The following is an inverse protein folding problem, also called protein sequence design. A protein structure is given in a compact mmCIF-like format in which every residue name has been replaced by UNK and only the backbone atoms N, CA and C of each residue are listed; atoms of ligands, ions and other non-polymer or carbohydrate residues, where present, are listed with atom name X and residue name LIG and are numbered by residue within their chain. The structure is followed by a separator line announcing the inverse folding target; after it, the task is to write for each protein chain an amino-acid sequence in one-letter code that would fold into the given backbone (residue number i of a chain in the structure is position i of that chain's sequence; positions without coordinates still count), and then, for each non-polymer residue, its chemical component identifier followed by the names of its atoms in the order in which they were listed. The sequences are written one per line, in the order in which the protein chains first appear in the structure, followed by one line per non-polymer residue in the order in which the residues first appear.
data_IF_198031789596
#
_entry.id   IF_198031789596
#
_cell.length_a   1.000
_cell.length_b   1.000
_cell.length_c   1.000
_cell.angle_alpha   90.00
_cell.angle_beta   90.00
_cell.angle_gamma   90.00
#
_symmetry.space_group_name_H-M   'P 1'
#
loop_
_entity.id
_entity.type
_entity.pdbx_description
1 polymer ?
#
# COMPACT_ATOMS: atom_id res chain seq x y z
N UNK A 1 -10.66 16.31 -5.73
CA UNK A 1 -9.71 14.96 -5.75
C UNK A 1 -8.99 14.94 -4.24
N UNK A 2 -9.09 13.59 -3.31
CA UNK A 2 -8.05 13.63 -2.38
C UNK A 2 -7.07 12.97 -2.70
N UNK A 3 -6.05 13.52 -1.45
CA UNK A 3 -4.77 13.30 -0.92
C UNK A 3 -4.02 11.63 -2.06
N UNK A 4 -4.72 10.64 -1.50
CA UNK A 4 -4.36 9.55 -2.25
C UNK A 4 -4.48 8.87 -3.35
N UNK A 5 -5.45 9.87 -4.24
CA UNK A 5 -6.06 9.53 -5.37
C UNK A 5 -4.91 10.33 -6.20
N UNK A 6 -4.75 11.89 -5.69
CA UNK A 6 -3.81 12.36 -6.37
C UNK A 6 -2.48 12.01 -6.16
N UNK A 7 -2.05 11.17 -4.99
CA UNK A 7 -0.33 10.58 -5.39
C UNK A 7 -0.70 9.33 -6.48
N UNK A 8 -1.76 8.55 -6.24
CA UNK A 8 -1.60 7.56 -7.40
C UNK A 8 -1.76 7.99 -8.62
N UNK A 9 -2.30 9.17 -9.25
CA UNK A 9 -2.62 9.73 -10.43
C UNK A 9 -1.67 10.46 -10.93
N UNK A 10 -0.91 11.17 -9.95
CA UNK A 10 0.47 11.22 -10.38
C UNK A 10 1.46 10.14 -10.53
N UNK A 11 1.34 9.47 -9.98
CA UNK A 11 2.47 8.32 -10.03
C UNK A 11 1.98 7.78 -11.29
N UNK A 12 0.92 6.96 -11.77
CA UNK A 12 0.84 6.26 -12.96
C UNK A 12 1.28 7.13 -14.45
N UNK A 13 0.82 8.91 -13.90
CA UNK A 13 1.15 9.88 -15.12
C UNK A 13 3.11 9.72 -15.29
N UNK A 14 3.75 9.89 -14.23
CA UNK A 14 4.57 9.92 -14.61
C UNK A 14 5.14 8.57 -14.87
N UNK A 15 4.86 7.51 -14.74
CA UNK A 15 5.27 6.07 -14.88
C UNK A 15 4.96 6.86 -16.57
N UNK A 16 3.68 6.68 -17.36
CA UNK A 16 3.91 6.90 -18.51
C UNK A 16 4.41 8.09 -19.12
N UNK A 17 4.85 8.58 -18.77
CA UNK A 17 5.92 10.02 -19.14
C UNK A 17 7.32 9.52 -19.19
N UNK A 18 7.43 8.81 -17.86
CA UNK A 18 9.03 8.18 -18.02
C UNK A 18 9.09 6.76 -18.18
N UNK A 19 8.02 6.33 -19.15
CA UNK A 19 8.24 4.61 -19.25
C UNK A 19 8.67 3.97 -18.36
N UNK A 20 8.06 3.81 -17.24
CA UNK A 20 8.49 2.98 -16.22
C UNK A 20 7.45 1.58 -16.16
N UNK A 21 7.84 0.43 -15.59
CA UNK A 21 7.43 -0.30 -15.73
C UNK A 21 5.78 -0.77 -15.02
N UNK A 22 6.41 -0.19 -13.89
CA UNK A 22 5.34 -0.27 -12.73
C UNK A 22 5.60 0.75 -11.64
N UNK A 23 4.91 1.27 -10.73
CA UNK A 23 4.97 2.36 -9.36
C UNK A 23 5.13 1.43 -8.03
N UNK A 24 5.73 1.97 -7.49
CA UNK A 24 6.04 1.17 -5.43
C UNK A 24 5.07 1.87 -4.91
N UNK A 25 3.96 1.02 -3.87
CA UNK A 25 3.28 1.49 -3.55
C UNK A 25 3.94 1.02 -1.73
N UNK A 26 3.94 1.67 -0.98
CA UNK A 26 4.33 1.56 0.59
C UNK A 26 3.20 1.41 1.32
N UNK A 27 2.76 0.63 2.15
CA UNK A 27 1.42 -0.12 3.05
C UNK A 27 1.77 -0.47 4.14
N UNK A 28 1.15 0.57 4.90
CA UNK A 28 1.54 0.12 6.80
C UNK A 28 0.40 -0.84 7.19
N UNK A 29 0.88 -1.40 8.39
CA UNK A 29 -0.15 -2.50 8.45
C UNK A 29 -1.63 -1.79 9.74
N UNK A 30 -0.79 -1.55 10.45
CA UNK A 30 -1.42 -1.08 12.20
C UNK A 30 -2.41 0.26 11.85
N UNK A 31 -3.29 0.44 12.16
CA UNK A 31 -3.95 1.84 11.92
C UNK A 31 -4.51 2.13 10.26
N UNK A 32 -4.04 1.07 9.10
CA UNK A 32 -4.37 1.31 8.15
C UNK A 32 -4.98 0.17 7.45
N UNK A 33 -4.47 -1.00 7.42
CA UNK A 33 -5.38 -1.91 6.96
C UNK A 33 -6.11 -2.64 8.24
N UNK A 34 -5.35 -2.85 9.03
CA UNK A 34 -5.84 -3.49 10.24
C UNK A 34 -6.18 -2.26 11.61
N UNK A 35 -7.22 -2.39 12.25
CA UNK A 35 -7.61 -1.31 13.35
C UNK A 35 -6.79 -2.20 14.56
N UNK A 36 -5.69 -1.44 15.08
CA UNK A 36 -4.87 -1.41 16.07
C UNK A 36 -5.69 -1.97 17.47
N UNK A 37 -5.02 -2.19 18.02
CA UNK A 37 -5.72 -2.68 19.92
C UNK A 37 -4.48 -3.29 20.38
N UNK A 38 -3.89 -1.98 21.37
CA UNK A 38 -3.16 -2.18 22.47
C UNK A 38 -3.07 -3.34 23.29
N UNK A 39 -4.43 -3.19 23.88
CA UNK A 39 -4.61 -3.85 25.28
C UNK A 39 -4.35 -5.31 24.93
N UNK A 40 -4.59 -5.77 23.32
CA UNK A 40 -4.51 -7.10 23.24
C UNK A 40 -3.71 -7.62 21.78
N UNK A 41 -2.94 -8.42 21.70
CA UNK A 41 -1.90 -8.75 20.78
C UNK A 41 -2.18 -8.39 19.45
N UNK A 42 -2.64 -9.19 18.90
CA UNK A 42 -3.20 -8.44 17.25
C UNK A 42 -4.27 -8.82 16.82
N UNK A 43 -4.86 -7.70 16.26
CA UNK A 43 -6.08 -7.78 15.74
C UNK A 43 -5.95 -7.87 13.81
N UNK A 44 -7.06 -8.39 13.59
CA UNK A 44 -7.66 -8.93 12.40
C UNK A 44 -8.36 -7.80 11.88
N UNK A 45 -8.87 -6.92 12.31
CA UNK A 45 -10.19 -6.23 12.09
C UNK A 45 -10.19 -5.60 10.92
N UNK A 46 -10.14 -5.37 9.98
CA UNK A 46 -10.12 -4.41 9.18
C UNK A 46 -10.88 -3.39 8.57
N UNK A 47 -9.99 -2.05 8.00
CA UNK A 47 -11.15 -1.06 7.79
C UNK A 47 -11.78 -1.45 6.80
N UNK A 48 -12.78 -0.98 6.59
CA UNK A 48 -13.86 -1.46 5.08
C UNK A 48 -12.88 -0.76 4.16
N UNK A 49 -13.62 -1.75 3.29
CA UNK A 49 -12.75 -1.78 1.86
C UNK A 49 -11.21 -2.25 1.76
N UNK A 50 -10.28 -2.17 3.00
CA UNK A 50 -9.29 -2.60 2.80
C UNK A 50 -8.52 -3.74 1.97
N UNK A 51 -9.39 -4.77 2.52
CA UNK A 51 -8.65 -6.39 2.45
C UNK A 51 -8.98 -5.98 0.30
N UNK A 52 -10.34 -6.05 0.33
CA UNK A 52 -10.78 -5.68 -1.05
C UNK A 52 -9.64 -4.98 -2.29
N UNK A 53 -9.47 -3.96 -1.73
CA UNK A 53 -8.84 -2.77 -2.40
C UNK A 53 -7.30 -3.57 -2.28
N UNK A 54 -6.34 -3.98 -1.15
CA UNK A 54 -5.12 -4.25 -1.77
C UNK A 54 -5.13 -6.01 -2.51
N UNK A 55 -6.57 -6.57 -2.29
CA UNK A 55 -6.41 -7.34 -3.66
C UNK A 55 -6.50 -6.90 -4.96
N UNK A 56 -6.94 -6.01 -5.14
CA UNK A 56 -6.71 -5.31 -6.74
C UNK A 56 -5.68 -5.37 -6.80
N UNK A 57 -5.07 -4.51 -6.10
CA UNK A 57 -3.65 -4.06 -6.01
C UNK A 57 -2.67 -5.45 -6.27
N UNK A 58 -2.77 -5.91 -5.33
CA UNK A 58 -2.14 -7.67 -5.71
C UNK A 58 -2.11 -8.16 -7.38
N UNK A 59 -3.31 -8.13 -7.62
CA UNK A 59 -3.34 -8.20 -9.06
C UNK A 59 -2.95 -6.99 -10.33
N UNK A 60 -2.91 -6.21 -10.07
CA UNK A 60 -2.13 -5.33 -10.55
C UNK A 60 -1.17 -5.33 -11.36
N UNK A 61 -1.17 -5.25 -12.48
CA UNK A 61 0.14 -5.62 -12.96
C UNK A 61 1.09 -4.66 -12.88
N UNK A 62 0.78 -3.32 -12.89
CA UNK A 62 1.41 -1.42 -13.09
C UNK A 62 1.91 -1.46 -10.99
N UNK A 63 1.55 -2.26 -10.15
CA UNK A 63 1.24 -2.29 -9.00
C UNK A 63 2.99 -3.10 -8.51
N UNK A 64 3.59 -2.59 -7.58
CA UNK A 64 4.77 -3.46 -6.80
C UNK A 64 4.51 -3.00 -5.31
N UNK A 65 3.61 -4.32 -4.83
CA UNK A 65 3.40 -3.45 -3.13
C UNK A 65 4.32 -3.82 -2.60
N UNK A 66 4.85 -2.74 -1.56
CA UNK A 66 5.58 -3.24 -0.35
C UNK A 66 5.07 -2.63 0.66
N UNK A 67 5.49 -3.77 1.64
CA UNK A 67 4.81 -3.78 3.01
C UNK A 67 5.83 -3.22 4.17
N UNK A 68 5.24 -2.35 4.46
CA UNK A 68 6.25 -1.27 5.43
C UNK A 68 5.56 -1.06 7.09
N UNK A 69 6.16 -1.84 8.18
CA UNK A 69 5.92 -2.25 9.57
C UNK A 69 6.97 -2.41 10.22
N UNK A 70 6.99 -1.94 11.58
CA UNK A 70 7.87 -2.24 12.51
C UNK A 70 7.58 -3.56 13.66
N UNK A 71 6.44 -4.26 13.17
CA UNK A 71 5.87 -5.24 13.23
C UNK A 71 7.40 -6.51 13.64
N UNK A 72 7.72 -7.05 14.60
CA UNK A 72 8.81 -8.14 14.88
C UNK A 72 8.45 -9.54 13.94
N UNK A 73 9.13 -10.10 13.56
CA UNK A 73 9.63 -11.12 12.10
C UNK A 73 8.31 -12.32 13.03
N UNK A 74 8.44 -12.63 13.99
CA UNK A 74 7.73 -13.73 14.21
C UNK A 74 6.00 -13.61 14.05
N UNK A 75 5.81 -12.14 14.18
CA UNK A 75 4.34 -11.29 14.56
C UNK A 75 3.88 -11.53 12.95
N UNK A 76 4.90 -10.57 12.11
CA UNK A 76 4.70 -10.49 10.71
C UNK A 76 4.15 -11.47 10.03
N UNK A 77 4.89 -12.93 10.24
CA UNK A 77 4.43 -14.06 9.85
C UNK A 77 3.31 -14.84 9.87
N UNK A 78 2.65 -14.14 10.80
CA UNK A 78 0.94 -14.47 11.09
C UNK A 78 0.37 -13.71 9.93
N UNK A 79 0.74 -12.23 9.91
CA UNK A 79 -0.01 -11.38 8.95
C UNK A 79 -0.04 -12.15 7.96
N UNK A 80 1.24 -12.22 7.29
CA UNK A 80 1.69 -12.83 6.01
C UNK A 80 0.31 -13.63 5.52
N UNK A 81 0.65 -14.75 6.92
CA UNK A 81 -0.54 -15.69 6.60
C UNK A 81 -2.01 -15.55 6.54
N UNK A 82 -2.28 -14.31 7.30
CA UNK A 82 -3.56 -13.84 7.20
C UNK A 82 -4.29 -13.08 5.98
N UNK A 83 -2.94 -12.39 5.10
CA UNK A 83 -3.14 -12.08 3.83
C UNK A 83 -3.25 -12.39 3.15
N UNK A 84 -2.35 -13.90 2.65
CA UNK A 84 -2.83 -15.11 2.34
C UNK A 84 -4.17 -15.71 1.70
N UNK A 85 -4.85 -15.65 3.07
CA UNK A 85 -6.12 -16.54 2.78
C UNK A 85 -7.38 -15.12 1.99
N UNK A 86 -7.07 -14.10 2.12
CA UNK A 86 -7.59 -13.05 0.86
C UNK A 86 -7.03 -12.72 -0.07
N UNK A 87 -5.91 -13.61 -0.60
CA UNK A 87 -5.64 -13.41 -1.82
C UNK A 87 -4.57 -12.40 -2.20
N UNK A 88 -3.64 -11.87 -1.04
CA UNK A 88 -2.82 -10.78 -0.87
C UNK A 88 -1.73 -11.08 -0.45
N UNK A 89 -0.50 -10.55 -1.49
CA UNK A 89 0.66 -11.06 -1.36
C UNK A 89 1.68 -9.26 -1.70
N UNK A 90 2.48 -9.19 -1.09
CA UNK A 90 3.84 -8.49 -1.13
C UNK A 90 4.59 -8.05 -1.82
N UNK A 91 5.42 -7.94 -2.81
CA UNK A 91 6.24 -8.32 -3.23
C UNK A 91 7.64 -8.01 -2.47
N UNK A 92 7.48 -7.03 -1.48
CA UNK A 92 8.68 -6.88 -0.70
C UNK A 92 8.29 -6.41 0.53
N UNK A 93 9.15 -6.67 1.63
CA UNK A 93 8.82 -6.39 3.34
C UNK A 93 10.43 -5.17 3.71
N UNK A 94 9.76 -3.95 3.60
CA UNK A 94 10.52 -3.27 4.32
C UNK A 94 11.81 -2.68 3.76
N UNK A 95 11.60 -2.83 2.24
CA UNK A 95 12.95 -2.33 1.45
C UNK A 95 12.12 -2.65 0.16
N UNK A 96 13.17 -1.66 -0.79
CA UNK A 96 12.69 -1.84 -2.28
C UNK A 96 14.63 -2.50 -2.72
N UNK A 97 14.46 -3.56 -3.16
CA UNK A 97 16.14 -4.38 -3.20
C UNK A 97 15.90 -4.17 -4.95
N UNK A 98 14.72 -3.64 -5.60
CA UNK A 98 14.61 -3.19 -6.83
C UNK A 98 15.48 -1.93 -7.27
N UNK A 99 15.51 -1.14 -6.54
CA UNK A 99 16.12 0.05 -6.99
C UNK A 99 16.82 0.86 -6.24
N UNK A 100 18.28 0.44 -6.60
CA UNK A 100 19.79 0.27 -6.02
C UNK A 100 19.79 2.21 -5.56
N UNK A 101 21.04 2.31 -5.19
CA UNK A 101 21.52 3.62 -4.64
C UNK A 101 22.60 4.12 -6.17
N UNK A 102 21.88 5.70 -6.09
CA UNK A 102 22.64 6.16 -7.59
C UNK A 102 23.58 7.17 -6.42
N UNK A 103 24.27 7.89 -7.57
CA UNK A 103 24.63 9.39 -7.71
C UNK A 103 24.06 10.40 -6.47
N UNK A 104 22.65 10.04 -6.58
CA UNK A 104 22.50 11.18 -6.10
C UNK A 104 21.16 11.21 -5.18
N UNK A 105 20.78 9.78 -5.04
CA UNK A 105 20.31 9.50 -3.97
C UNK A 105 20.50 7.93 -3.43
N UNK A 106 20.44 7.78 -2.16
CA UNK A 106 20.99 6.43 -0.82
C UNK A 106 19.25 5.90 -0.24
N UNK A 107 19.33 4.75 -0.93
CA UNK A 107 18.24 3.86 -0.33
C UNK A 107 18.35 3.05 0.88
N UNK A 108 19.30 3.49 1.86
CA UNK A 108 19.76 2.01 2.70
C UNK A 108 19.02 2.44 3.51
N UNK A 109 18.01 3.68 4.24
CA UNK A 109 17.18 3.88 5.38
C UNK A 109 15.89 3.88 4.66
N UNK A 110 15.84 4.62 3.99
CA UNK A 110 14.72 4.95 3.02
C UNK A 110 14.18 4.68 1.82
N UNK A 111 13.51 3.75 1.76
CA UNK A 111 13.72 2.87 0.30
C UNK A 111 12.75 3.76 -0.65
N UNK A 112 12.85 3.62 -1.94
CA UNK A 112 12.26 4.60 -3.24
C UNK A 112 10.70 3.75 -3.33
N UNK A 113 10.03 4.61 -3.55
CA UNK A 113 8.28 4.48 -3.57
C UNK A 113 8.04 5.74 -4.58
N UNK A 114 6.47 5.33 -4.35
CA UNK A 114 6.00 6.45 -5.49
C UNK A 114 4.85 6.85 -4.67
N UNK A 115 4.24 5.69 -4.13
CA UNK A 115 2.83 6.00 -3.15
C UNK A 115 3.23 5.40 -1.62
N UNK A 116 2.60 6.25 -0.36
CA UNK A 116 2.72 5.63 0.29
C UNK A 116 1.35 5.78 1.08
N UNK A 117 0.95 4.59 1.53
CA UNK A 117 -0.43 4.25 2.26
C UNK A 117 -0.39 4.38 3.97
N UNK A 118 -0.33 5.43 4.48
CA UNK A 118 -0.10 5.04 5.93
C UNK A 118 -0.97 5.92 6.78
N UNK A 119 -1.39 5.97 7.82
CA UNK A 119 -2.35 6.73 8.38
C UNK A 119 -1.70 7.92 8.96
N UNK A 120 -0.17 7.87 9.28
CA UNK A 120 0.71 9.13 9.65
C UNK A 120 0.74 9.98 8.68
N UNK A 121 0.51 9.79 7.30
CA UNK A 121 0.76 10.62 5.80
C UNK A 121 -0.12 11.29 5.52
N UNK A 122 -1.36 10.63 6.71
CA UNK A 122 -2.73 11.82 5.94
C UNK A 122 -4.10 10.67 5.48
N UNK A 123 -3.61 9.33 5.40
CA UNK A 123 -4.56 8.16 4.61
C UNK A 123 -5.84 8.10 5.68
N UNK A 124 -6.94 8.09 5.48
CA UNK A 124 -7.53 8.12 6.02
C UNK A 124 -8.22 6.47 5.87
N UNK A 125 -7.92 5.56 6.96
CA UNK A 125 -8.39 4.12 6.37
C UNK A 125 -10.03 4.41 6.72
N UNK A 126 -10.60 4.97 6.88
CA UNK A 126 -12.13 5.01 7.37
C UNK A 126 -13.00 5.02 5.76
N UNK A 127 -12.13 5.96 5.23
CA UNK A 127 -12.93 6.33 3.78
C UNK A 127 -11.74 5.77 2.68
N UNK A 128 -10.41 5.87 2.64
CA UNK A 128 -10.11 6.18 1.55
C UNK A 128 -9.42 4.89 0.90
N UNK A 129 -9.73 3.64 1.74
CA UNK A 129 -9.63 2.55 0.51
C UNK A 129 -11.19 2.41 -0.58
N UNK A 130 -12.08 2.90 0.29
CA UNK A 130 -12.90 2.39 -0.92
C UNK A 130 -12.63 3.56 -2.18
N UNK A 131 -12.54 5.06 -1.95
CA UNK A 131 -11.90 6.25 -2.93
C UNK A 131 -10.71 5.61 -3.53
N UNK A 132 -10.19 4.63 -3.19
CA UNK A 132 -9.33 4.07 -4.13
C UNK A 132 -9.51 2.57 -4.97
N UNK A 133 -10.71 1.95 -4.49
CA UNK A 133 -11.39 1.05 -5.11
C UNK A 133 -11.75 1.42 -6.43
N UNK A 134 -12.35 2.34 -6.00
CA UNK A 134 -13.30 3.10 -7.16
C UNK A 134 -12.01 3.58 -8.33
N UNK A 135 -11.26 4.36 -8.08
CA UNK A 135 -10.21 4.23 -9.00
C UNK A 135 -9.34 3.74 -9.51
N UNK A 136 -8.92 3.14 -9.13
CA UNK A 136 -8.38 1.63 -9.74
C UNK A 136 -8.92 0.65 -10.91
N UNK A 137 -10.71 0.47 -10.27
CA UNK A 137 -11.19 0.04 -11.15
C UNK A 137 -12.14 1.00 -12.31
N UNK A 138 -11.45 2.27 -12.04
CA UNK A 138 -11.99 3.20 -13.30
C UNK A 138 -13.62 4.06 -12.99
N UNK A 139 -13.84 3.32 -11.81
CA UNK A 139 -15.59 3.86 -11.81
C UNK A 139 -15.55 4.82 -10.64
N UNK A 140 -15.81 6.27 -11.36
CA UNK A 140 -16.19 7.73 -10.53
C UNK A 140 -16.98 7.32 -9.30
N UNK A 141 -16.81 7.95 -8.13
CA UNK A 141 -17.67 7.61 -6.58
C UNK A 141 -18.98 8.28 -7.25
N UNK A 142 -18.82 9.94 -7.56
CA UNK A 142 -19.82 10.65 -7.49
C UNK A 142 -20.54 10.19 -8.93
N UNK A 143 -20.45 9.41 -9.46
CA UNK A 143 -21.30 8.83 -10.29
C UNK A 143 -22.67 7.41 -10.24
N UNK A 144 -22.18 8.08 -8.52
CA UNK A 144 -23.34 6.54 -7.84
C UNK A 144 -25.00 6.98 -8.45
#
# INVERSE_FOLDING_TARGET
MNGIIRAFDSAFMRKEEQGWEKIYVLVDIHDTIFKACYENEETYEAYPWALTTLRLMTQHKDICLILWTSTYPEKLDEYLKKFAEYRISFDMINGNPEVPNTELSCFDHKPYFNVGIDDRFGFNPEEDWRSLWFYLVGIKEEEK
#
